data_IF_411314423681
#
_entry.id   IF_411314423681
#
_cell.length_a   1.000
_cell.length_b   1.000
_cell.length_c   1.000
_cell.angle_alpha   90.00
_cell.angle_beta   90.00
_cell.angle_gamma   90.00
#
_symmetry.space_group_name_H-M   'P 1'
#
loop_
_entity.id
_entity.type
_entity.pdbx_description
1 polymer ?
#
# COMPACT_ATOMS: atom_id res chain seq x y z
N UNK A 1 24.75 2.64 9.47
CA UNK A 1 25.12 1.21 10.21
C UNK A 1 24.71 1.22 11.90
N UNK A 2 24.49 0.17 11.70
CA UNK A 2 23.76 0.27 13.32
C UNK A 2 22.15 -0.40 13.44
N UNK A 3 21.33 -1.23 13.72
CA UNK A 3 20.29 -2.01 14.64
C UNK A 3 19.19 -1.52 14.12
N UNK A 4 18.42 -1.54 13.00
CA UNK A 4 17.38 -2.47 12.89
C UNK A 4 17.47 -3.56 13.72
N UNK A 5 18.00 -4.46 13.38
CA UNK A 5 17.99 -6.08 13.58
C UNK A 5 17.56 -6.48 15.43
N UNK A 6 17.59 -5.71 16.52
CA UNK A 6 17.52 -6.20 17.18
C UNK A 6 15.61 -5.81 18.41
N UNK A 7 15.56 -4.56 17.87
CA UNK A 7 14.27 -4.33 18.24
C UNK A 7 12.80 -4.12 17.93
N UNK A 8 13.08 -4.45 16.11
CA UNK A 8 11.73 -5.19 15.84
C UNK A 8 11.05 -5.62 15.81
N UNK A 9 11.43 -7.53 16.52
CA UNK A 9 11.16 -8.25 16.81
C UNK A 9 9.87 -9.19 17.98
N UNK A 10 9.43 -7.39 18.41
CA UNK A 10 7.95 -8.16 19.36
C UNK A 10 6.62 -8.18 18.51
N UNK A 11 6.68 -7.76 17.56
CA UNK A 11 5.77 -7.86 17.02
C UNK A 11 5.69 -9.01 16.16
N UNK A 12 4.69 -9.55 16.02
CA UNK A 12 4.48 -11.22 15.38
C UNK A 12 4.08 -11.44 13.96
N UNK A 13 4.25 -10.05 13.05
CA UNK A 13 4.10 -9.59 11.76
C UNK A 13 5.16 -8.94 11.57
N UNK A 14 6.40 -8.58 11.76
CA UNK A 14 7.59 -7.30 11.27
C UNK A 14 7.22 -7.38 10.01
N UNK A 15 6.08 -5.85 9.66
CA UNK A 15 5.68 -5.86 8.34
C UNK A 15 6.82 -5.00 7.37
N UNK A 16 7.30 -5.58 6.21
CA UNK A 16 7.83 -4.81 5.43
C UNK A 16 6.80 -3.60 5.02
N UNK A 17 7.66 -1.92 4.84
CA UNK A 17 6.76 -1.24 4.65
C UNK A 17 5.54 -1.46 3.04
N UNK A 18 4.66 -1.10 3.51
CA UNK A 18 3.14 -1.48 2.92
C UNK A 18 3.43 -1.82 1.76
N UNK A 19 3.42 -3.66 1.21
CA UNK A 19 3.25 -3.84 0.21
C UNK A 19 1.89 -3.84 -0.39
N UNK A 20 1.66 -2.95 -1.26
CA UNK A 20 0.56 -2.11 -1.98
C UNK A 20 0.30 -2.96 -2.89
N UNK A 21 -0.47 -3.74 -2.49
CA UNK A 21 -1.09 -5.12 -2.99
C UNK A 21 -1.81 -4.85 -4.38
N UNK A 22 -0.94 -5.11 -5.54
CA UNK A 22 -1.86 -4.87 -6.46
C UNK A 22 -2.10 -3.56 -7.50
N UNK A 23 -0.82 -2.47 -6.70
CA UNK A 23 -1.04 -1.40 -7.26
C UNK A 23 0.47 -0.55 -7.22
N UNK A 24 1.34 -1.29 -7.63
CA UNK A 24 2.73 -0.75 -7.79
C UNK A 24 2.85 0.07 -9.04
N UNK A 25 1.75 -0.05 -9.63
CA UNK A 25 1.29 1.40 -10.53
C UNK A 25 1.52 3.07 -9.69
N UNK A 26 0.40 2.37 -8.89
CA UNK A 26 0.62 3.74 -7.83
C UNK A 26 1.38 4.10 -7.47
N UNK A 27 2.85 3.89 -6.49
CA UNK A 27 3.66 4.10 -6.72
C UNK A 27 4.27 4.88 -8.16
N UNK A 28 4.28 4.23 -9.08
CA UNK A 28 4.98 4.50 -9.91
C UNK A 28 4.40 5.95 -10.87
N UNK A 29 3.13 6.18 -10.23
CA UNK A 29 2.51 6.99 -10.82
C UNK A 29 2.94 8.54 -9.75
N UNK A 30 2.76 8.05 -8.60
CA UNK A 30 3.53 9.59 -7.76
C UNK A 30 5.19 10.17 -7.85
N UNK A 31 5.02 11.56 -8.18
CA UNK A 31 6.34 11.98 -8.53
C UNK A 31 6.34 11.90 -6.55
N UNK A 32 7.75 10.77 -6.49
CA UNK A 32 8.38 11.28 -5.08
C UNK A 32 9.83 12.34 -5.45
N UNK A 33 9.27 13.50 -5.01
CA UNK A 33 10.31 14.55 -5.24
C UNK A 33 10.50 14.88 -3.29
N UNK A 34 11.95 15.16 -3.29
CA UNK A 34 12.41 15.06 -1.97
C UNK A 34 13.65 17.11 -1.89
N UNK A 35 13.39 17.90 -1.26
CA UNK A 35 14.08 19.06 -1.11
C UNK A 35 14.25 19.26 0.39
N UNK A 36 15.38 19.47 0.35
CA UNK A 36 16.02 19.86 1.77
C UNK A 36 15.58 20.76 2.72
N UNK A 37 14.70 20.75 3.95
CA UNK A 37 14.40 21.67 4.63
C UNK A 37 15.12 23.42 4.41
N UNK A 38 16.53 22.98 4.13
CA UNK A 38 17.46 24.36 4.52
C UNK A 38 17.65 25.09 3.23
N UNK A 39 17.65 23.88 2.02
CA UNK A 39 17.68 24.55 0.92
C UNK A 39 16.50 25.22 0.34
N UNK A 40 14.97 24.54 1.06
CA UNK A 40 13.59 25.33 0.89
C UNK A 40 13.58 26.78 1.68
N UNK A 41 13.87 26.38 2.51
CA UNK A 41 13.64 27.78 3.69
C UNK A 41 15.09 28.58 3.57
N UNK A 42 16.15 28.06 3.25
CA UNK A 42 17.25 28.99 2.89
C UNK A 42 18.32 29.50 4.56
N UNK A 43 18.40 28.53 5.28
CA UNK A 43 18.74 28.82 6.53
C UNK A 43 20.35 28.96 6.68
N UNK A 44 20.27 30.15 7.19
CA UNK A 44 21.93 30.61 7.56
C UNK A 44 22.97 29.76 8.10
N UNK A 45 22.19 28.83 9.49
CA UNK A 45 23.08 27.65 9.79
C UNK A 45 21.84 26.43 9.50
N UNK A 46 22.75 25.55 9.98
CA UNK A 46 21.65 24.09 10.13
C UNK A 46 20.72 23.95 11.08
N UNK A 47 19.94 24.13 11.25
CA UNK A 47 18.73 24.81 12.93
C UNK A 47 18.73 23.20 13.93
N UNK A 48 18.75 23.40 15.09
CA UNK A 48 18.67 22.27 15.70
C UNK A 48 16.96 21.71 15.54
N UNK A 49 17.36 20.19 15.61
CA UNK A 49 16.11 19.83 15.16
C UNK A 49 15.19 19.52 16.50
N UNK A 50 13.75 20.36 16.15
CA UNK A 50 13.35 20.47 17.55
C UNK A 50 12.01 19.48 18.06
N UNK A 51 11.63 18.17 17.07
CA UNK A 51 10.46 17.34 16.88
C UNK A 51 11.07 16.13 17.00
N UNK A 52 10.13 15.32 17.74
CA UNK A 52 10.45 13.89 17.57
C UNK A 52 9.19 13.48 16.73
N UNK A 53 9.49 12.67 16.03
CA UNK A 53 8.39 11.74 15.57
C UNK A 53 8.07 10.09 15.74
N UNK A 54 7.28 9.73 16.19
CA UNK A 54 6.76 8.61 16.14
C UNK A 54 5.82 8.04 15.91
N UNK A 55 5.85 7.39 15.23
CA UNK A 55 4.68 5.67 14.55
C UNK A 55 3.78 4.59 15.46
N UNK A 56 2.71 4.83 15.91
CA UNK A 56 1.89 4.09 16.14
C UNK A 56 0.71 2.83 15.91
N UNK A 57 0.88 2.11 15.50
CA UNK A 57 0.18 1.22 15.01
C UNK A 57 -0.97 1.33 15.58
N UNK A 58 -2.30 1.39 14.74
CA UNK A 58 -3.69 1.32 15.28
C UNK A 58 -4.13 0.48 15.35
N UNK A 59 -3.66 -0.89 15.10
CA UNK A 59 -4.12 -2.14 15.35
C UNK A 59 -4.92 -2.77 13.98
N UNK A 60 -4.89 -2.17 12.52
CA UNK A 60 -5.70 -2.25 12.05
C UNK A 60 -5.51 -2.14 10.80
N UNK A 61 -4.94 -2.97 9.60
CA UNK A 61 -4.85 -3.22 8.16
C UNK A 61 -4.85 -2.38 7.02
N UNK A 62 -4.40 -1.36 6.81
CA UNK A 62 -4.94 -0.17 5.73
C UNK A 62 -4.79 -0.92 4.31
N UNK A 63 -5.63 -0.46 3.32
CA UNK A 63 -5.17 -0.65 2.10
C UNK A 63 -6.91 -1.28 1.16
N UNK A 64 -7.63 -2.20 1.59
CA UNK A 64 -8.96 -2.73 1.32
C UNK A 64 -9.97 -1.88 1.10
N UNK A 65 -10.57 -0.68 2.05
CA UNK A 65 -11.44 0.34 1.94
C UNK A 65 -11.16 1.68 1.55
N UNK A 66 -9.50 2.17 0.69
CA UNK A 66 -9.32 3.07 0.64
C UNK A 66 -10.20 3.75 -0.87
N UNK A 67 -10.26 3.09 -2.08
CA UNK A 67 -10.79 3.15 -3.27
C UNK A 67 -12.14 3.01 -2.77
N UNK A 68 -13.17 2.27 -2.08
CA UNK A 68 -14.50 2.36 -1.70
C UNK A 68 -14.43 4.01 -1.14
N UNK A 69 -14.01 4.37 -0.43
CA UNK A 69 -14.05 5.51 0.55
C UNK A 69 -13.83 7.25 -0.32
N UNK A 70 -12.79 7.01 -1.52
CA UNK A 70 -13.12 7.87 -2.50
C UNK A 70 -14.27 8.04 -2.73
N UNK A 71 -14.66 7.01 -3.52
CA UNK A 71 -16.42 7.31 -4.34
C UNK A 71 -16.91 7.17 -3.34
N UNK A 72 -17.35 7.13 -2.21
CA UNK A 72 -18.74 6.80 -0.99
C UNK A 72 -18.52 8.61 -1.10
N UNK A 73 -17.34 9.18 -1.33
CA UNK A 73 -17.59 10.80 -0.70
C UNK A 73 -17.90 11.75 -1.98
N UNK A 74 -17.66 11.35 -2.88
CA UNK A 74 -17.67 11.93 -4.18
C UNK A 74 -19.18 11.68 -5.20
N UNK A 75 -19.91 10.49 -4.45
CA UNK A 75 -21.18 10.46 -4.53
C UNK A 75 -22.11 11.32 -3.73
N UNK A 76 -21.43 11.30 -2.52
CA UNK A 76 -22.16 12.13 -1.13
C UNK A 76 -22.11 13.63 -1.32
N UNK A 77 -20.96 14.72 -2.06
CA UNK A 77 -20.75 15.73 -2.79
C UNK A 77 -21.73 15.82 -3.53
N UNK A 78 -22.23 14.88 -4.58
CA UNK A 78 -22.85 15.39 -5.53
C UNK A 78 -24.04 14.78 -5.80
N UNK A 79 -24.70 14.15 -4.54
CA UNK A 79 -25.97 13.60 -4.16
C UNK A 79 -26.75 15.13 -3.58
N UNK A 80 -25.67 15.50 -2.53
CA UNK A 80 -25.91 16.54 -1.23
C UNK A 80 -26.04 17.97 -2.59
N UNK A 81 -24.79 18.16 -3.49
CA UNK A 81 -24.78 19.42 -3.90
C UNK A 81 -26.24 19.39 -4.97
N UNK A 82 -26.94 18.41 -5.88
CA UNK A 82 -28.34 18.16 -6.56
C UNK A 82 -29.33 18.39 -5.62
N UNK A 83 -29.09 18.03 -4.73
CA UNK A 83 -30.17 18.31 -3.53
C UNK A 83 -30.26 19.37 -3.10
N UNK A 84 -29.15 20.35 -2.49
CA UNK A 84 -29.06 21.62 -2.44
C UNK A 84 -29.96 22.63 -3.53
N UNK A 85 -29.10 22.31 -4.91
CA UNK A 85 -29.61 22.80 -5.58
C UNK A 85 -30.73 22.86 -5.95
N UNK A 86 -31.52 21.58 -6.26
CA UNK A 86 -33.11 21.59 -6.29
C UNK A 86 -33.77 22.14 -5.03
N UNK A 87 -33.24 22.17 -3.79
CA UNK A 87 -34.41 22.84 -2.74
C UNK A 87 -34.25 24.18 -2.50
N UNK A 88 -33.19 24.96 -3.24
CA UNK A 88 -32.44 26.46 -2.87
C UNK A 88 -33.23 26.99 -4.21
N UNK A 89 -33.20 26.28 -5.43
CA UNK A 89 -33.58 27.42 -6.32
C UNK A 89 -35.10 27.81 -6.53
N UNK A 90 -36.00 26.88 -6.27
CA UNK A 90 -37.08 27.92 -5.68
C UNK A 90 -37.38 29.00 -4.87
N UNK A 91 -36.79 28.70 -3.59
CA UNK A 91 -36.41 30.14 -2.51
C UNK A 91 -35.53 31.17 -3.09
N UNK A 92 -34.62 31.25 -4.01
CA UNK A 92 -33.53 32.50 -4.41
C UNK A 92 -34.41 32.96 -5.58
N UNK A 93 -35.11 32.67 -6.11
CA UNK A 93 -36.30 33.27 -7.14
C UNK A 93 -36.67 35.27 -6.22
N UNK A 94 -36.98 34.57 -5.67
CA UNK A 94 -37.81 35.58 -4.74
C UNK A 94 -37.13 36.94 -3.73
N UNK A 95 -35.62 36.38 -3.83
CA UNK A 95 -35.09 37.18 -3.06
C UNK A 95 -33.66 38.05 -3.55
N UNK A 96 -34.38 38.85 -4.02
CA UNK A 96 -33.37 40.06 -4.90
C UNK A 96 -32.54 40.21 -4.42
N UNK A 97 -31.48 39.69 -3.19
CA UNK A 97 -30.05 40.83 -2.86
C UNK A 97 -29.06 39.85 -2.24
N UNK A 98 -29.33 38.14 -1.92
CA UNK A 98 -28.57 37.49 -1.71
C UNK A 98 -28.63 35.98 -1.49
N UNK A 99 -27.70 35.50 -2.43
CA UNK A 99 -27.55 34.27 -2.84
C UNK A 99 -26.25 33.46 -1.60
N UNK A 100 -26.93 32.47 -1.05
CA UNK A 100 -25.75 32.11 0.32
C UNK A 100 -24.27 31.67 -0.53
N UNK A 101 -23.54 31.81 -0.02
CA UNK A 101 -22.32 31.26 -1.07
C UNK A 101 -22.26 29.92 -0.94
N UNK A 102 -22.59 28.74 -0.02
CA UNK A 102 -22.56 27.61 -0.48
C UNK A 102 -23.47 27.20 -1.69
N UNK A 103 -24.54 27.82 -2.08
CA UNK A 103 -25.47 27.56 -2.73
C UNK A 103 -24.98 28.05 -4.42
N UNK A 104 -24.23 29.39 -4.15
CA UNK A 104 -23.37 29.71 -5.47
C UNK A 104 -22.32 29.08 -5.80
N UNK A 105 -21.75 28.29 -4.91
CA UNK A 105 -20.66 27.50 -4.99
C UNK A 105 -21.39 25.92 -5.46
N UNK A 106 -22.50 25.34 -5.28
CA UNK A 106 -22.57 24.17 -5.56
C UNK A 106 -23.34 24.74 -7.21
N UNK A 107 -23.65 25.66 -7.59
CA UNK A 107 -24.80 25.92 -8.83
C UNK A 107 -23.20 25.83 -9.88
N UNK A 108 -22.03 26.66 -9.55
CA UNK A 108 -20.98 27.08 -9.77
C UNK A 108 -20.34 25.57 -10.51
N UNK A 109 -20.10 25.06 -9.42
CA UNK A 109 -18.72 23.79 -9.74
C UNK A 109 -19.53 22.49 -9.33
N UNK A 110 -20.69 22.45 -9.35
CA UNK A 110 -20.96 20.98 -9.09
C UNK A 110 -20.50 20.05 -8.40
N UNK A 111 -20.86 19.00 -8.48
CA UNK A 111 -20.61 17.94 -7.30
C UNK A 111 -18.93 18.18 -7.42
N UNK A 112 -18.25 17.88 -8.77
CA UNK A 112 -16.81 17.49 -8.72
C UNK A 112 -15.86 18.75 -8.96
N UNK A 113 -16.29 19.93 -8.90
CA UNK A 113 -15.89 21.06 -8.71
C UNK A 113 -15.81 21.14 -7.16
N UNK A 114 -16.82 20.90 -6.22
CA UNK A 114 -16.78 21.16 -5.06
C UNK A 114 -15.85 19.49 -4.54
N UNK A 115 -16.08 18.20 -5.20
CA UNK A 115 -15.01 17.29 -4.77
C UNK A 115 -13.55 17.67 -5.10
N UNK A 116 -13.27 18.42 -6.02
CA UNK A 116 -11.61 18.83 -6.11
C UNK A 116 -11.25 20.31 -5.14
N UNK A 117 -11.84 20.94 -5.20
CA UNK A 117 -12.10 21.91 -3.92
C UNK A 117 -12.00 21.03 -2.45
N UNK A 118 -12.51 20.50 -2.34
CA UNK A 118 -12.39 19.45 -1.32
C UNK A 118 -11.00 18.87 -0.92
N UNK A 119 -10.74 18.34 -1.96
CA UNK A 119 -9.29 17.80 -2.11
C UNK A 119 -8.03 18.50 -1.88
N UNK A 120 -8.51 19.65 -2.20
CA UNK A 120 -7.11 20.92 -1.95
C UNK A 120 -7.16 21.45 -0.49
N UNK A 121 -7.91 21.22 0.33
CA UNK A 121 -7.76 21.13 1.89
C UNK A 121 -6.55 20.84 2.57
N UNK A 122 -6.41 19.23 2.02
CA UNK A 122 -5.04 18.90 2.85
C UNK A 122 -3.73 19.43 2.06
N UNK A 123 -3.73 19.68 1.19
CA UNK A 123 -2.43 20.76 0.38
C UNK A 123 -2.50 21.90 1.27
N UNK A 124 -3.41 22.92 1.33
CA UNK A 124 -2.97 23.72 2.39
C UNK A 124 -3.09 23.66 3.66
N UNK A 125 -2.82 23.03 3.94
CA UNK A 125 -2.58 22.42 5.71
C UNK A 125 -1.50 22.00 5.27
N UNK A 126 -1.07 21.16 4.85
CA UNK A 126 0.47 21.09 4.22
C UNK A 126 1.47 22.68 4.23
N UNK A 127 0.92 22.94 3.49
CA UNK A 127 1.89 24.12 3.65
C UNK A 127 1.98 25.06 5.15
N UNK A 128 0.72 25.15 5.74
CA UNK A 128 0.56 25.34 7.07
C UNK A 128 1.62 24.91 7.72
N UNK A 129 1.80 23.31 7.70
CA UNK A 129 2.50 22.39 8.65
C UNK A 129 3.67 22.90 8.30
N UNK A 130 4.30 23.36 6.84
CA UNK A 130 5.55 23.74 6.58
C UNK A 130 5.82 25.00 6.55
N UNK A 131 5.32 25.96 7.14
CA UNK A 131 5.10 27.17 7.41
C UNK A 131 5.34 27.10 9.49
N UNK A 132 4.56 26.04 9.84
CA UNK A 132 5.16 25.93 11.36
C UNK A 132 6.75 25.04 11.85
N UNK A 133 6.84 24.41 11.22
CA UNK A 133 8.27 23.56 10.83
C UNK A 133 9.39 24.91 10.38
N UNK A 134 9.25 25.86 9.41
CA UNK A 134 10.21 26.57 9.31
C UNK A 134 10.24 27.69 10.91
N UNK A 135 8.60 28.33 10.95
CA UNK A 135 8.93 28.94 12.86
C UNK A 135 9.54 28.21 13.40
N UNK A 136 9.01 26.93 13.53
CA UNK A 136 10.12 26.09 14.94
C UNK A 136 11.91 25.89 14.89
N UNK A 137 12.21 25.91 13.61
CA UNK A 137 12.93 26.39 13.03
C UNK A 137 14.63 27.60 13.22
N UNK A 138 13.17 28.79 12.98
CA UNK A 138 13.85 29.89 13.05
C UNK A 138 14.01 30.33 14.54
N UNK A 139 12.93 30.25 15.24
CA UNK A 139 12.73 30.67 16.92
C UNK A 139 12.73 29.61 17.53
N UNK A 140 13.45 28.42 17.80
CA UNK A 140 13.16 27.58 18.18
C UNK A 140 11.66 27.32 18.52
N UNK A 141 12.02 26.35 20.03
CA UNK A 141 10.88 25.93 20.69
C UNK A 141 10.08 26.70 21.68
N UNK A 142 9.90 27.76 21.13
CA UNK A 142 8.63 28.54 21.79
C UNK A 142 7.39 27.73 22.24
N UNK A 143 6.81 27.95 22.79
CA UNK A 143 5.41 27.84 23.50
C UNK A 143 4.74 27.91 21.97
N UNK A 144 4.27 29.33 21.45
CA UNK A 144 3.40 29.64 20.17
C UNK A 144 3.98 28.93 19.03
N UNK A 145 5.73 28.82 18.39
CA UNK A 145 5.33 28.02 17.40
C UNK A 145 5.73 26.83 17.76
N UNK A 146 5.56 26.00 18.98
CA UNK A 146 5.01 24.59 19.21
C UNK A 146 3.50 24.37 18.86
N UNK A 147 2.84 25.31 19.75
CA UNK A 147 1.55 25.23 19.68
C UNK A 147 0.75 25.19 18.24
N UNK A 148 1.55 26.15 17.53
CA UNK A 148 0.84 26.12 15.85
C UNK A 148 1.44 25.54 15.13
N UNK A 149 2.59 24.64 15.60
CA UNK A 149 2.37 23.44 14.25
C UNK A 149 1.54 22.28 14.27
N UNK A 150 1.88 21.76 16.33
CA UNK A 150 0.52 20.59 16.69
C UNK A 150 -0.73 21.06 16.19
N UNK A 151 -1.16 22.11 16.47
CA UNK A 151 -2.41 22.85 16.20
C UNK A 151 -2.41 22.24 14.45
N UNK A 152 -1.98 22.63 13.73
CA UNK A 152 -2.02 22.26 12.25
C UNK A 152 -2.35 21.32 11.91
N UNK A 153 -0.82 20.03 12.31
CA UNK A 153 -0.92 18.84 12.39
C UNK A 153 -2.07 18.26 12.98
N UNK A 154 -2.97 18.41 14.06
CA UNK A 154 -4.42 17.82 14.71
C UNK A 154 -5.28 18.82 13.28
N UNK A 155 -5.46 19.64 13.03
CA UNK A 155 -6.16 20.25 11.82
C UNK A 155 -6.26 19.19 10.60
N UNK A 156 -5.02 18.82 10.25
CA UNK A 156 -5.00 17.58 9.05
C UNK A 156 -5.27 16.70 9.36
N UNK A 157 -5.33 16.29 10.86
CA UNK A 157 -6.43 15.13 11.01
C UNK A 157 -8.14 14.84 10.63
N UNK A 158 -7.97 16.23 11.34
CA UNK A 158 -9.37 16.15 11.20
C UNK A 158 -9.90 16.80 10.08
N UNK A 159 -9.36 16.90 8.92
CA UNK A 159 -9.38 16.98 7.65
C UNK A 159 -9.58 15.16 6.42
N UNK A 160 -8.45 14.50 7.55
CA UNK A 160 -8.28 13.24 6.91
C UNK A 160 -9.79 12.51 7.45
N UNK A 161 -10.36 13.18 8.22
CA UNK A 161 -11.93 12.28 8.96
C UNK A 161 -12.79 12.71 8.05
N UNK A 162 -13.28 14.11 7.99
CA UNK A 162 -14.23 14.29 6.71
C UNK A 162 -14.11 13.87 5.45
N UNK A 163 -12.42 13.75 5.08
CA UNK A 163 -12.76 12.89 3.90
C UNK A 163 -13.00 11.16 4.18
N UNK A 164 -13.65 10.74 5.60
CA UNK A 164 -13.52 9.58 5.44
C UNK A 164 -12.15 8.44 5.02
N UNK A 165 -11.16 9.25 5.46
CA UNK A 165 -9.89 8.74 5.44
C UNK A 165 -9.34 7.82 6.58
N UNK A 166 -10.08 8.33 7.92
CA UNK A 166 -9.41 7.74 9.23
C UNK A 166 -10.68 6.63 10.00
N UNK A 167 -10.28 6.17 10.51
CA UNK A 167 -11.59 5.54 11.42
C UNK A 167 -11.51 5.44 12.72
N UNK A 168 -12.27 4.66 13.27
CA UNK A 168 -12.93 5.04 14.52
C UNK A 168 -11.77 4.94 15.57
N UNK A 169 -11.22 3.83 15.41
CA UNK A 169 -10.02 3.65 16.31
C UNK A 169 -8.99 4.81 16.02
N UNK A 170 -8.41 4.95 14.87
CA UNK A 170 -7.38 5.69 14.65
C UNK A 170 -7.55 7.45 15.53
N UNK A 171 -9.14 7.61 15.15
CA UNK A 171 -9.75 8.76 15.68
C UNK A 171 -9.43 8.89 17.39
N UNK A 172 -10.07 8.39 17.66
CA UNK A 172 -9.86 7.46 19.29
C UNK A 172 -8.47 7.92 19.72
N UNK A 173 -7.50 6.95 19.10
CA UNK A 173 -5.99 7.35 19.53
C UNK A 173 -5.46 8.42 19.38
N UNK A 174 -5.82 9.44 18.22
CA UNK A 174 -5.16 11.00 18.23
C UNK A 174 -5.90 11.27 19.46
N UNK A 175 -7.15 11.44 19.51
CA UNK A 175 -8.18 12.12 20.16
C UNK A 175 -7.54 12.10 22.00
N UNK A 176 -7.07 10.52 22.10
CA UNK A 176 -6.72 10.11 23.43
C UNK A 176 -5.42 10.93 23.56
N UNK A 177 -4.48 10.62 22.92
CA UNK A 177 -2.60 11.44 22.59
C UNK A 177 -3.31 13.07 22.91
N UNK A 178 -4.00 13.59 22.40
CA UNK A 178 -4.03 14.99 22.71
C UNK A 178 -4.62 15.31 23.91
N UNK A 179 -5.71 14.43 24.31
CA UNK A 179 -7.00 14.76 25.41
C UNK A 179 -5.57 14.68 26.79
N UNK A 180 -5.07 13.68 26.30
CA UNK A 180 -4.42 13.34 27.64
C UNK A 180 -3.41 14.08 27.86
N UNK A 181 -2.24 14.21 26.86
CA UNK A 181 -1.66 14.84 27.07
C UNK A 181 -1.02 16.41 27.59
N UNK A 182 -2.69 17.04 26.76
CA UNK A 182 -2.90 18.83 27.58
C UNK A 182 -3.00 18.33 29.09
N UNK A 183 -3.80 17.68 29.37
CA UNK A 183 -4.08 16.89 31.03
C UNK A 183 -3.14 17.01 31.64
N UNK A 184 -2.23 16.51 31.42
CA UNK A 184 -0.91 16.42 32.05
C UNK A 184 0.40 17.18 31.47
N UNK A 185 0.58 17.73 30.61
CA UNK A 185 1.49 19.22 30.48
C UNK A 185 1.43 20.34 30.17
N UNK A 186 -0.24 20.82 30.35
CA UNK A 186 -1.01 22.28 30.45
C UNK A 186 -1.42 22.84 28.93
N UNK A 187 -0.29 22.56 27.97
CA UNK A 187 -0.34 22.81 26.73
C UNK A 187 -0.59 21.79 25.53
N UNK A 188 -0.99 22.10 24.29
CA UNK A 188 -0.82 20.96 23.43
C UNK A 188 0.74 20.89 22.84
N UNK A 189 1.36 19.84 23.45
CA UNK A 189 2.58 19.02 23.31
C UNK A 189 2.51 18.45 22.42
N UNK A 190 1.33 18.02 21.44
CA UNK A 190 1.32 16.31 20.45
C UNK A 190 0.72 16.92 19.84
N UNK A 191 1.02 17.11 18.74
CA UNK A 191 0.51 16.79 17.18
C UNK A 191 0.22 15.41 16.54
N UNK A 192 -0.79 15.00 16.37
CA UNK A 192 -1.47 13.53 16.26
C UNK A 192 -2.05 13.41 14.79
N UNK A 193 -1.87 12.26 13.92
CA UNK A 193 -2.48 12.16 12.50
C UNK A 193 -2.58 10.78 12.06
N UNK A 194 -3.15 10.46 10.86
CA UNK A 194 -3.33 9.36 10.24
C UNK A 194 -1.89 9.74 9.45
N UNK A 195 -0.68 8.52 9.06
CA UNK A 195 -0.13 8.50 7.66
C UNK A 195 -0.48 7.61 6.94
N UNK A 196 -0.01 7.55 5.81
CA UNK A 196 -0.06 6.35 4.63
C UNK A 196 -1.79 6.68 3.66
N UNK A 197 -1.63 5.83 3.23
CA UNK A 197 -3.29 5.23 2.41
C UNK A 197 -4.64 5.68 3.12
N UNK A 198 -4.51 5.12 5.01
CA UNK A 198 -5.64 5.28 5.45
C UNK A 198 -6.59 4.06 5.53
N UNK A 199 -7.46 4.66 6.35
CA UNK A 199 -8.42 3.38 6.78
C UNK A 199 -7.73 2.34 7.52
N UNK A 200 -6.63 2.76 8.58
CA UNK A 200 -5.80 1.84 9.01
C UNK A 200 -4.25 2.14 9.30
N UNK A 201 -3.74 1.50 9.69
CA UNK A 201 -2.20 1.55 9.12
C UNK A 201 -1.59 2.74 10.61
N UNK A 202 -0.64 3.22 10.39
CA UNK A 202 0.05 4.07 11.62
C UNK A 202 -0.79 5.89 11.98
N UNK A 203 -0.83 5.72 12.93
CA UNK A 203 -0.45 7.15 13.63
C UNK A 203 0.73 7.81 13.49
N UNK A 204 0.71 8.97 12.70
CA UNK A 204 2.11 9.54 13.17
C UNK A 204 2.04 10.72 14.17
N UNK A 205 2.96 10.52 15.27
CA UNK A 205 3.12 11.08 16.47
C UNK A 205 4.23 12.36 16.29
N UNK A 206 3.64 13.70 16.28
CA UNK A 206 4.79 14.71 16.46
C UNK A 206 5.02 15.35 18.17
N UNK A 207 6.07 15.18 19.07
CA UNK A 207 6.50 15.73 19.70
C UNK A 207 7.50 16.60 20.38
N UNK A 208 7.23 17.93 21.42
CA UNK A 208 8.88 18.24 21.50
C UNK A 208 9.78 17.02 22.09
N UNK A 209 10.65 17.28 22.25
CA UNK A 209 11.75 15.76 21.85
C UNK A 209 12.30 15.65 23.59
N UNK A 210 11.54 16.19 24.73
CA UNK A 210 11.46 16.28 25.92
C UNK A 210 10.52 14.99 26.51
N UNK A 211 9.82 14.65 26.05
CA UNK A 211 8.50 13.81 26.26
C UNK A 211 9.74 12.71 26.71
N UNK A 212 9.92 11.49 27.43
CA UNK A 212 10.56 10.48 27.62
C UNK A 212 10.00 9.17 26.55
N UNK A 213 10.78 8.66 25.92
CA UNK A 213 10.01 7.15 25.35
C UNK A 213 9.05 6.35 26.15
N UNK A 214 9.55 6.29 27.71
CA UNK A 214 8.75 5.52 28.78
C UNK A 214 7.27 5.95 29.17
N UNK A 215 7.03 7.32 28.59
CA UNK A 215 5.81 7.61 28.94
C UNK A 215 5.03 7.45 27.49
N UNK A 216 5.75 7.60 25.96
CA UNK A 216 4.87 7.09 24.88
C UNK A 216 4.70 5.81 24.89
N UNK A 217 5.77 4.58 26.13
CA UNK A 217 5.10 3.43 25.47
C UNK A 217 4.15 2.86 26.56
N UNK A 218 3.94 3.57 27.46
CA UNK A 218 2.78 3.71 28.76
C UNK A 218 1.73 3.90 28.00
N UNK A 219 1.32 5.10 27.37
CA UNK A 219 0.27 5.67 26.63
C UNK A 219 -0.47 4.51 25.59
N UNK A 220 0.99 4.19 24.92
CA UNK A 220 0.63 2.96 24.14
C UNK A 220 -0.09 1.67 24.69
N UNK A 221 0.64 1.79 25.68
CA UNK A 221 0.04 0.41 27.04
C UNK A 221 -1.42 0.05 26.86
N UNK A 222 -1.46 1.80 27.59
CA UNK A 222 -3.27 2.32 27.96
C UNK A 222 -4.44 1.69 26.54
N UNK A 223 -3.53 2.52 25.61
CA UNK A 223 -4.32 2.56 24.59
C UNK A 223 -4.31 0.93 24.01
N UNK A 224 -3.49 0.34 24.24
CA UNK A 224 -4.09 -1.29 23.92
C UNK A 224 -5.09 -2.01 24.48
N UNK A 225 -4.99 -1.57 26.08
CA UNK A 225 -5.77 -2.18 26.77
C UNK A 225 -7.18 -1.32 26.55
N UNK A 226 -7.34 -0.25 26.51
CA UNK A 226 -8.62 0.48 26.77
C UNK A 226 -9.68 0.24 25.11
N UNK A 227 -8.56 0.05 23.91
CA UNK A 227 -9.34 -0.21 22.85
C UNK A 227 -9.44 -1.62 22.66
N UNK A 228 -8.68 -2.77 23.28
CA UNK A 228 -8.79 -4.03 23.18
C UNK A 228 -8.28 -4.14 21.61
N UNK A 229 -7.11 -3.79 21.43
CA UNK A 229 -6.99 -3.77 19.60
C UNK A 229 -5.36 -3.87 19.78
N UNK A 230 -4.97 -4.40 19.16
CA UNK A 230 -3.41 -4.79 18.89
C UNK A 230 -2.23 -3.81 18.36
N UNK A 231 -2.49 -2.47 19.24
CA UNK A 231 -1.40 -0.95 19.04
C UNK A 231 -0.15 -1.75 19.75
N UNK A 232 0.55 -0.63 19.02
CA UNK A 232 1.99 -1.16 19.55
C UNK A 232 2.95 0.26 18.86
N UNK A 233 4.03 0.48 19.74
CA UNK A 233 4.96 1.94 19.34
C UNK A 233 5.53 1.28 17.67
N UNK A 234 5.82 1.46 16.59
CA UNK A 234 6.11 0.79 15.20
C UNK A 234 8.08 1.52 15.10
N UNK A 235 7.77 3.19 15.62
CA UNK A 235 8.62 3.67 15.33
C UNK A 235 9.28 4.73 16.02
N UNK A 236 9.71 5.49 16.36
CA UNK A 236 10.43 6.78 17.63
C UNK A 236 11.65 7.28 17.25
N UNK A 237 11.87 8.55 16.61
CA UNK A 237 12.64 9.12 15.78
C UNK A 237 14.29 9.20 16.79
N UNK A 238 13.58 9.33 18.42
CA UNK A 238 14.53 9.84 19.73
C UNK A 238 15.83 8.40 19.31
N UNK A 239 15.63 7.20 18.95
CA UNK A 239 16.57 6.09 19.00
C UNK A 239 17.26 5.67 17.83
N UNK A 240 16.85 5.97 16.80
CA UNK A 240 17.58 6.61 15.80
C UNK A 240 18.64 7.72 14.94
N UNK A 241 18.08 8.54 15.63
CA UNK A 241 18.82 9.63 15.42
C UNK A 241 18.69 10.73 14.33
N UNK A 242 19.17 11.41 14.05
CA UNK A 242 19.64 12.48 12.88
C UNK A 242 20.07 11.34 11.40
N UNK A 243 19.53 11.22 10.21
CA UNK A 243 20.33 10.99 9.68
C UNK A 243 21.19 11.64 8.62
N UNK A 244 22.26 12.12 8.39
CA UNK A 244 23.16 12.96 7.89
C UNK A 244 23.53 12.85 6.49
N UNK A 245 23.51 11.13 6.13
CA UNK A 245 23.75 11.26 5.15
C UNK A 245 22.77 11.12 3.90
N UNK A 246 21.71 11.66 4.02
CA UNK A 246 20.33 11.86 3.36
C UNK A 246 19.93 10.25 3.12
N UNK A 247 19.36 11.01 1.60
CA UNK A 247 18.34 9.81 1.38
C UNK A 247 19.65 9.06 1.05
N UNK A 248 19.86 7.53 1.19
CA UNK A 248 20.76 6.49 0.58
C UNK A 248 19.73 5.82 0.00
N UNK A 249 20.13 5.47 -1.47
CA UNK A 249 19.55 4.55 -2.17
C UNK A 249 20.42 3.39 -2.40
N UNK A 250 19.31 2.49 -1.14
CA UNK A 250 19.92 1.01 -0.01
C UNK A 250 20.03 -0.06 -1.39
N UNK A 251 19.19 0.58 -2.53
CA UNK A 251 18.78 -0.52 -3.53
C UNK A 251 18.92 -0.39 -4.83
N UNK A 252 19.65 -0.31 -6.01
CA UNK A 252 19.48 -0.23 -7.35
C UNK A 252 19.42 -1.25 -8.47
N UNK A 253 18.20 -1.97 -8.61
CA UNK A 253 18.16 -3.12 -9.16
C UNK A 253 18.65 -3.22 -10.85
N UNK A 254 18.74 -1.96 -11.41
CA UNK A 254 19.40 -1.49 -12.52
C UNK A 254 21.02 -1.15 -12.35
N UNK A 255 21.24 -0.85 -11.42
CA UNK A 255 22.82 -0.31 -11.42
C UNK A 255 23.33 -1.23 -10.29
N UNK A 256 22.79 -2.51 -10.05
CA UNK A 256 23.08 -3.87 -9.38
C UNK A 256 23.98 -2.63 -7.73
N UNK A 257 23.45 -2.37 -7.34
CA UNK A 257 23.52 -1.98 -6.22
C UNK A 257 22.49 -2.74 -5.28
N UNK A 258 22.65 -3.23 -4.10
CA UNK A 258 22.46 -4.35 -3.33
C UNK A 258 21.82 -4.41 -1.81
N UNK A 259 20.77 -4.16 -1.07
CA UNK A 259 20.56 -3.47 -0.05
C UNK A 259 21.39 -4.49 0.93
N UNK A 260 21.99 -4.67 2.03
CA UNK A 260 22.52 -5.34 3.21
C UNK A 260 21.00 -6.63 3.48
N UNK A 261 19.91 -5.92 3.67
CA UNK A 261 18.39 -6.34 3.56
C UNK A 261 18.56 -7.18 2.70
N UNK A 262 18.79 -7.17 1.89
CA UNK A 262 18.01 -8.09 0.82
C UNK A 262 19.42 -8.60 0.02
N UNK A 263 19.73 -9.79 0.30
CA UNK A 263 21.02 -10.21 -0.71
C UNK A 263 20.95 -10.68 -1.40
N UNK A 264 22.06 -11.04 -2.09
CA UNK A 264 22.58 -11.10 -3.53
C UNK A 264 21.90 -12.70 -3.96
N UNK A 265 20.79 -12.56 -4.97
CA UNK A 265 20.40 -14.11 -5.26
C UNK A 265 19.23 -14.05 -4.80
N UNK A 266 18.72 -12.87 -3.99
CA UNK A 266 16.90 -12.98 -3.71
C UNK A 266 16.57 -13.39 -4.95
N UNK A 267 15.57 -13.85 -5.29
CA UNK A 267 14.55 -14.28 -5.89
C UNK A 267 12.72 -13.54 -5.74
N UNK A 268 12.13 -13.03 -6.53
CA UNK A 268 11.12 -12.21 -6.67
C UNK A 268 10.07 -13.24 -7.24
N UNK A 269 9.44 -13.47 -6.29
CA UNK A 269 8.26 -14.59 -6.92
C UNK A 269 6.58 -14.01 -7.20
N UNK A 270 5.74 -14.24 -8.05
CA UNK A 270 4.49 -13.67 -7.92
C UNK A 270 3.89 -15.24 -7.36
N UNK A 271 3.12 -15.01 -6.44
CA UNK A 271 1.78 -16.08 -5.91
C UNK A 271 0.58 -15.93 -6.66
N UNK A 272 -0.18 -16.61 -7.37
CA UNK A 272 -1.14 -16.69 -8.01
C UNK A 272 -1.82 -17.69 -6.89
N UNK A 273 -3.18 -17.02 -6.17
CA UNK A 273 -4.17 -17.85 -5.19
C UNK A 273 -5.63 -17.48 -5.66
N UNK A 274 -6.48 -18.15 -5.22
CA UNK A 274 -7.79 -17.75 -5.37
C UNK A 274 -8.02 -16.39 -4.53
N UNK A 275 -7.14 -15.65 -3.73
CA UNK A 275 -7.94 -14.46 -3.27
C UNK A 275 -7.53 -13.33 -4.12
N UNK A 276 -6.19 -13.71 -5.20
CA UNK A 276 -5.51 -13.00 -5.87
C UNK A 276 -4.16 -13.12 -6.33
N UNK A 277 -3.55 -11.93 -6.75
CA UNK A 277 -2.20 -12.43 -7.23
C UNK A 277 -0.98 -11.24 -6.22
N UNK A 278 0.03 -11.70 -5.53
CA UNK A 278 0.55 -11.11 -4.39
C UNK A 278 1.84 -11.53 -5.09
N UNK A 279 2.95 -10.41 -4.70
CA UNK A 279 4.61 -10.58 -4.64
C UNK A 279 5.40 -11.27 -3.57
N UNK A 280 5.82 -11.66 -3.62
CA UNK A 280 6.68 -12.11 -1.97
C UNK A 280 8.24 -12.37 -2.85
N UNK A 281 8.79 -11.51 -2.08
CA UNK A 281 10.73 -11.83 -2.18
C UNK A 281 10.91 -12.61 -1.42
N UNK A 282 11.97 -13.66 -1.62
CA UNK A 282 12.84 -14.52 -0.83
C UNK A 282 14.13 -14.32 -1.23
N UNK A 283 15.06 -14.67 0.09
CA UNK A 283 16.55 -14.58 0.14
C UNK A 283 16.76 -15.68 -0.48
N UNK A 284 18.24 -16.35 -1.20
CA UNK A 284 18.40 -17.36 -1.88
C UNK A 284 17.70 -18.75 -0.80
N UNK A 285 18.42 -18.52 0.55
CA UNK A 285 18.38 -19.39 1.38
C UNK A 285 16.94 -19.60 1.81
N UNK A 286 16.00 -18.83 2.15
CA UNK A 286 14.90 -18.96 2.05
C UNK A 286 14.02 -19.49 1.01
N UNK A 287 14.35 -19.46 -0.27
CA UNK A 287 13.64 -19.79 -1.37
C UNK A 287 14.69 -21.22 -1.79
N UNK A 288 15.37 -21.80 -1.33
CA UNK A 288 15.70 -23.13 -1.48
C UNK A 288 14.72 -24.02 -0.09
N UNK A 289 14.85 -23.44 0.76
CA UNK A 289 14.06 -24.03 1.83
C UNK A 289 12.77 -24.34 1.28
N UNK A 290 12.12 -23.09 1.08
CA UNK A 290 10.39 -23.28 0.60
C UNK A 290 9.89 -23.78 -0.59
N UNK A 291 10.77 -24.10 -1.62
CA UNK A 291 10.90 -24.49 -3.30
C UNK A 291 10.48 -25.80 -3.67
N UNK A 292 10.43 -26.71 -2.66
CA UNK A 292 10.22 -27.47 -2.35
C UNK A 292 8.71 -28.32 -1.49
N UNK A 293 8.35 -27.11 -1.45
CA UNK A 293 6.98 -26.88 -0.43
C UNK A 293 5.82 -26.58 -1.46
N UNK A 294 6.30 -25.51 -2.72
CA UNK A 294 4.98 -24.91 -3.07
C UNK A 294 4.76 -26.03 -4.45
N UNK A 295 3.40 -25.94 -4.33
CA UNK A 295 2.66 -26.85 -5.13
C UNK A 295 3.20 -26.94 -6.62
N UNK A 296 3.18 -25.46 -7.08
CA UNK A 296 3.53 -25.12 -8.63
C UNK A 296 4.11 -23.68 -9.28
N UNK A 297 5.46 -24.19 -9.16
CA UNK A 297 6.63 -23.18 -9.41
C UNK A 297 6.96 -23.44 -10.99
N UNK A 298 6.88 -21.79 -11.39
CA UNK A 298 6.98 -21.92 -13.19
C UNK A 298 8.00 -20.43 -13.05
N UNK A 299 9.62 -20.58 -13.53
CA UNK A 299 10.35 -20.18 -13.73
C UNK A 299 10.73 -19.68 -15.36
N UNK A 300 10.29 -18.32 -15.32
CA UNK A 300 10.28 -18.05 -16.44
C UNK A 300 11.27 -17.65 -17.09
N UNK A 301 12.41 -17.31 -16.48
CA UNK A 301 14.08 -17.25 -16.66
C UNK A 301 14.56 -18.95 -16.63
N UNK A 302 14.49 -19.88 -16.66
CA UNK A 302 14.74 -20.73 -16.59
C UNK A 302 14.02 -22.03 -18.02
N UNK A 303 13.14 -21.75 -18.10
CA UNK A 303 12.18 -22.12 -18.97
C UNK A 303 11.45 -23.29 -18.23
N UNK A 304 11.50 -23.33 -16.99
CA UNK A 304 11.35 -24.56 -15.93
C UNK A 304 9.78 -24.76 -15.34
N UNK A 305 9.06 -25.46 -15.36
CA UNK A 305 8.24 -25.96 -14.69
C UNK A 305 8.01 -26.61 -12.73
N UNK A 306 8.43 -26.73 -11.99
CA UNK A 306 8.84 -27.68 -11.06
C UNK A 306 7.10 -27.64 -10.11
N UNK A 307 7.13 -29.18 -9.52
CA UNK A 307 6.01 -29.58 -8.69
C UNK A 307 6.67 -29.86 -7.54
N UNK A 308 6.53 -29.18 -6.04
CA UNK A 308 7.09 -29.88 -5.18
C UNK A 308 8.58 -29.58 -4.85
N UNK A 309 8.99 -28.80 -5.51
CA UNK A 309 10.90 -28.41 -6.24
C UNK A 309 10.88 -29.25 -7.27
N UNK A 310 10.62 -30.41 -7.51
CA UNK A 310 10.97 -31.44 -8.92
C UNK A 310 10.53 -31.11 -9.81
N UNK A 311 11.68 -31.09 -11.04
CA UNK A 311 11.20 -30.20 -12.26
C UNK A 311 11.10 -31.24 -13.03
N UNK A 312 10.44 -30.66 -14.24
CA UNK A 312 9.29 -31.38 -14.97
C UNK A 312 10.34 -32.02 -16.17
N UNK A 313 9.94 -33.29 -16.62
CA UNK A 313 10.70 -33.19 -17.58
C UNK A 313 10.08 -33.59 -19.12
N UNK A 314 11.01 -33.60 -20.40
CA UNK A 314 10.12 -33.45 -21.55
C UNK A 314 9.20 -34.81 -21.49
N UNK A 315 9.51 -36.15 -20.83
CA UNK A 315 8.66 -37.45 -20.53
C UNK A 315 6.88 -36.97 -20.34
N UNK A 316 7.59 -35.75 -19.62
CA UNK A 316 6.13 -35.65 -18.27
C UNK A 316 5.55 -34.01 -18.99
N UNK A 317 6.30 -33.01 -19.60
CA UNK A 317 5.71 -31.91 -20.69
C UNK A 317 6.67 -31.81 -21.99
N UNK A 318 5.76 -32.33 -22.79
CA UNK A 318 7.00 -32.24 -24.31
C UNK A 318 7.58 -31.13 -24.50
N UNK A 319 6.87 -29.87 -24.21
CA UNK A 319 7.31 -28.27 -24.79
C UNK A 319 7.21 -27.34 -23.33
N UNK A 320 7.89 -27.37 -22.41
CA UNK A 320 7.72 -26.72 -21.26
C UNK A 320 7.61 -25.15 -21.35
N UNK A 321 8.59 -24.36 -22.07
CA UNK A 321 8.79 -23.02 -22.70
C UNK A 321 7.49 -22.77 -23.50
N UNK A 322 6.84 -23.56 -24.66
CA UNK A 322 5.37 -23.34 -24.77
C UNK A 322 4.26 -23.58 -23.79
N UNK A 323 4.22 -24.46 -23.00
CA UNK A 323 3.28 -24.65 -22.07
C UNK A 323 3.81 -23.43 -21.02
N UNK A 324 4.92 -22.83 -20.55
CA UNK A 324 4.60 -21.66 -19.77
C UNK A 324 4.15 -20.30 -20.29
N UNK A 325 4.61 -20.66 -21.81
CA UNK A 325 3.65 -19.08 -22.38
C UNK A 325 2.44 -19.36 -22.05
N UNK A 326 1.95 -20.23 -22.54
CA UNK A 326 0.38 -20.62 -22.74
C UNK A 326 -0.16 -20.51 -20.99
N UNK A 327 0.58 -20.90 -19.75
CA UNK A 327 0.27 -20.71 -18.54
C UNK A 327 -0.15 -19.35 -18.36
N UNK A 328 0.98 -18.77 -18.74
CA UNK A 328 1.51 -17.24 -18.45
C UNK A 328 -0.11 -16.44 -18.62
N UNK A 329 -0.52 -16.78 -20.39
CA UNK A 329 -1.69 -16.11 -20.85
C UNK A 329 -2.73 -16.08 -20.03
N UNK A 330 -3.02 -17.85 -19.71
CA UNK A 330 -4.24 -18.11 -19.01
C UNK A 330 -4.22 -17.55 -16.95
N UNK A 331 -3.18 -17.75 -16.62
CA UNK A 331 -3.22 -17.12 -15.41
C UNK A 331 -3.23 -15.47 -15.22
N UNK A 332 -3.15 -14.98 -16.07
CA UNK A 332 -3.43 -13.11 -16.79
C UNK A 332 -5.10 -12.81 -17.10
N UNK A 333 -5.58 -14.46 -16.98
CA UNK A 333 -7.01 -14.01 -17.88
C UNK A 333 -8.05 -15.07 -17.00
N UNK A 334 -7.70 -15.29 -15.45
CA UNK A 334 -8.21 -16.55 -14.93
C UNK A 334 -10.09 -16.18 -15.51
N UNK A 335 -10.83 -17.29 -15.52
CA UNK A 335 -12.18 -17.37 -15.59
C UNK A 335 -12.30 -17.03 -17.19
N UNK A 336 -11.40 -16.59 -18.01
CA UNK A 336 -11.67 -15.99 -19.53
C UNK A 336 -11.65 -16.92 -20.49
N UNK A 337 -12.47 -16.87 -21.30
CA UNK A 337 -12.19 -17.59 -22.65
C UNK A 337 -10.99 -16.84 -23.19
N UNK A 338 -9.93 -17.81 -23.87
CA UNK A 338 -8.50 -17.20 -24.40
C UNK A 338 -8.95 -18.00 -25.88
N UNK A 339 -8.72 -17.14 -26.80
CA UNK A 339 -9.01 -17.49 -28.52
C UNK A 339 -7.91 -18.14 -28.27
N UNK A 340 -7.99 -18.91 -29.58
CA UNK A 340 -6.48 -19.83 -30.25
C UNK A 340 -5.47 -18.88 -30.93
N UNK A 341 -6.46 -17.46 -31.62
CA UNK A 341 -5.59 -16.64 -32.25
C UNK A 341 -4.70 -15.77 -31.37
N UNK A 342 -5.01 -15.88 -29.92
CA UNK A 342 -4.34 -14.77 -28.52
C UNK A 342 -3.36 -15.84 -27.86
N UNK A 343 -3.24 -17.23 -28.57
CA UNK A 343 -2.02 -18.22 -28.03
C UNK A 343 -0.81 -18.25 -28.59
N UNK A 344 0.73 -18.45 -28.13
CA UNK A 344 1.58 -18.17 -29.30
C UNK A 344 1.29 -19.12 -29.98
N UNK A 345 2.10 -18.54 -31.54
CA UNK A 345 1.98 -19.36 -32.67
C UNK A 345 3.30 -20.27 -32.02
N UNK A 346 2.75 -21.35 -32.13
CA UNK A 346 3.55 -22.86 -32.03
C UNK A 346 3.10 -24.04 -33.18
N UNK A 347 4.12 -25.01 -33.29
CA UNK A 347 3.34 -26.24 -33.65
C UNK A 347 1.94 -26.98 -32.94
N UNK A 348 2.43 -26.99 -31.65
CA UNK A 348 1.62 -27.41 -30.51
C UNK A 348 0.14 -26.65 -30.29
N UNK A 349 -0.22 -25.24 -30.68
CA UNK A 349 -1.16 -24.76 -30.77
C UNK A 349 -2.10 -24.42 -31.85
N UNK A 350 -1.25 -25.26 -33.02
CA UNK A 350 -1.97 -25.35 -34.57
C UNK A 350 -3.08 -25.94 -34.72
N UNK A 351 -3.48 -26.98 -33.82
CA UNK A 351 -4.95 -27.29 -33.73
C UNK A 351 -5.08 -28.09 -32.59
N UNK A 352 -6.58 -28.04 -32.01
CA UNK A 352 -7.10 -28.16 -30.98
C UNK A 352 -6.56 -29.83 -30.12
N UNK A 353 -6.16 -30.66 -30.81
CA UNK A 353 -5.49 -32.53 -30.04
C UNK A 353 -4.10 -31.70 -30.23
N UNK A 354 -3.47 -31.06 -30.79
CA UNK A 354 -2.17 -30.81 -30.32
C UNK A 354 -1.66 -30.58 -28.98
N UNK A 355 -2.67 -29.35 -28.96
CA UNK A 355 -2.23 -28.47 -27.53
C UNK A 355 -3.07 -29.41 -26.55
N UNK A 356 -4.35 -30.12 -26.43
CA UNK A 356 -4.71 -31.27 -25.80
C UNK A 356 -3.84 -32.51 -25.51
N UNK A 357 -3.34 -33.08 -26.80
CA UNK A 357 -2.68 -34.13 -26.29
C UNK A 357 -1.21 -34.45 -25.32
N UNK A 358 -0.50 -32.66 -25.96
CA UNK A 358 1.24 -32.48 -25.84
C UNK A 358 1.49 -31.56 -24.23
N UNK A 359 0.15 -30.82 -24.13
CA UNK A 359 0.50 -29.54 -23.48
C UNK A 359 -1.05 -29.76 -22.01
N UNK A 360 -1.91 -29.82 -22.41
CA UNK A 360 -3.37 -29.67 -21.23
C UNK A 360 -3.08 -31.04 -20.84
N UNK A 361 -3.52 -32.19 -21.24
CA UNK A 361 -3.65 -33.45 -20.56
C UNK A 361 -2.43 -34.16 -20.11
N UNK A 362 -0.72 -33.83 -20.53
CA UNK A 362 -0.26 -34.25 -19.71
C UNK A 362 0.18 -33.43 -18.10
N UNK A 363 -0.20 -31.80 -18.74
CA UNK A 363 0.16 -31.07 -17.15
C UNK A 363 -1.00 -31.53 -16.47
N UNK A 364 -2.18 -31.35 -16.89
CA UNK A 364 -2.98 -32.08 -16.16
C UNK A 364 -2.98 -33.28 -15.36
N UNK A 365 -2.34 -34.72 -15.85
CA UNK A 365 -2.01 -35.71 -15.23
C UNK A 365 -0.98 -35.70 -14.46
N UNK A 366 0.03 -34.80 -14.36
CA UNK A 366 0.92 -34.57 -13.66
C UNK A 366 0.81 -33.91 -12.40
N UNK A 367 -0.13 -33.06 -12.65
CA UNK A 367 -0.50 -32.23 -11.00
C UNK A 367 -1.62 -33.17 -10.48
N UNK A 368 -2.38 -34.04 -10.98
CA UNK A 368 -3.44 -34.97 -10.25
C UNK A 368 -2.36 -35.91 -9.52
N UNK A 369 -1.36 -36.30 -10.11
CA UNK A 369 -0.27 -37.62 -9.80
C UNK A 369 0.50 -36.87 -8.56
N UNK A 370 0.94 -35.80 -8.66
CA UNK A 370 1.96 -35.20 -7.66
C UNK A 370 1.57 -34.24 -6.53
N UNK A 371 -0.20 -33.70 -6.82
CA UNK A 371 -0.67 -32.86 -5.95
C UNK A 371 -1.80 -33.29 -5.48
N UNK A 372 -2.59 -33.90 -5.92
CA UNK A 372 -3.79 -34.58 -5.66
C UNK A 372 -4.65 -33.76 -5.79
N UNK A 373 -4.47 -32.84 -6.94
CA UNK A 373 -5.60 -31.36 -7.00
C UNK A 373 -4.87 -31.42 -9.05
N UNK A 374 -6.49 -31.06 -9.31
CA UNK A 374 -6.47 -30.97 -10.79
C UNK A 374 -6.34 -29.38 -11.05
N UNK A 375 -5.76 -28.85 -12.06
CA UNK A 375 -5.82 -27.55 -12.55
C UNK A 375 -7.25 -27.42 -13.57
N UNK A 376 -7.69 -26.45 -12.98
CA UNK A 376 -8.96 -26.45 -13.89
C UNK A 376 -9.50 -25.81 -15.10
N UNK A 377 -8.36 -26.42 -16.33
CA UNK A 377 -8.15 -26.38 -17.31
C UNK A 377 -8.98 -26.88 -18.65
N UNK A 378 -10.17 -26.00 -18.86
CA UNK A 378 -10.94 -26.34 -19.85
C UNK A 378 -10.52 -25.95 -21.12
N UNK A 379 -10.26 -26.83 -22.45
CA UNK A 379 -10.83 -26.74 -24.17
C UNK A 379 -11.92 -26.97 -24.80
N UNK A 380 -12.53 -25.70 -25.53
CA UNK A 380 -13.91 -26.03 -26.15
C UNK A 380 -13.55 -25.52 -27.47
N UNK A 381 -14.48 -25.98 -28.68
CA UNK A 381 -14.57 -25.34 -30.06
C UNK A 381 -14.31 -27.08 -30.71
N UNK A 382 -13.89 -26.67 -32.28
CA UNK A 382 -13.50 -27.39 -33.22
C UNK A 382 -12.13 -27.14 -33.43
N UNK A 383 -11.78 -28.07 -34.36
CA UNK A 383 -9.95 -28.36 -34.51
C UNK A 383 -9.16 -27.38 -34.93
N UNK A 384 -9.21 -26.36 -35.57
CA UNK A 384 -8.77 -25.28 -36.29
C UNK A 384 -9.48 -23.83 -34.83
N UNK A 385 -10.77 -23.96 -34.53
CA UNK A 385 -10.91 -22.80 -33.81
C UNK A 385 -11.44 -22.77 -32.26
N UNK A 386 -10.80 -23.18 -31.56
CA UNK A 386 -11.23 -23.43 -30.01
C UNK A 386 -10.24 -22.55 -29.17
N UNK A 387 -11.23 -22.76 -28.16
CA UNK A 387 -10.95 -21.38 -26.53
C UNK A 387 -10.32 -22.71 -25.61
N UNK A 388 -9.64 -21.51 -24.93
CA UNK A 388 -8.85 -22.15 -23.85
C UNK A 388 -9.39 -21.49 -23.05
N UNK A 389 -10.23 -22.21 -21.17
CA UNK A 389 -10.03 -21.37 -20.40
C UNK A 389 -9.35 -21.98 -18.84
N UNK A 390 -8.98 -20.98 -18.12
CA UNK A 390 -8.61 -21.95 -16.50
C UNK A 390 -8.89 -20.92 -15.96
N UNK A 391 -9.93 -22.01 -15.11
CA UNK A 391 -10.68 -21.28 -14.00
C UNK A 391 -10.04 -21.36 -12.85
N UNK A 392 -10.98 -21.16 -11.71
CA UNK A 392 -10.67 -20.85 -9.85
C UNK A 392 -9.58 -22.11 -9.82
N UNK A 393 -8.17 -21.26 -9.33
CA UNK A 393 -7.18 -22.21 -8.96
C UNK A 393 -7.02 -22.78 -7.84
N UNK A 394 -7.40 -24.08 -7.23
CA UNK A 394 -7.78 -25.06 -6.49
C UNK A 394 -5.91 -25.15 -4.94
N UNK A 395 -5.18 -24.47 -5.42
CA UNK A 395 -3.72 -24.37 -4.84
C UNK A 395 -2.92 -23.02 -5.38
N UNK A 396 -2.19 -22.64 -4.48
CA UNK A 396 -0.82 -21.62 -5.30
C UNK A 396 -0.11 -21.97 -6.09
N UNK A 397 0.05 -21.04 -7.28
CA UNK A 397 0.68 -21.04 -8.19
C UNK A 397 2.20 -20.13 -8.04
N UNK A 398 3.22 -19.88 -8.32
CA UNK A 398 4.50 -19.38 -8.11
C UNK A 398 5.03 -18.81 -9.27
N UNK A 399 5.10 -17.52 -9.83
CA UNK A 399 5.44 -17.38 -11.35
C UNK A 399 7.05 -16.47 -10.52
N UNK A 400 8.23 -17.29 -11.04
CA UNK A 400 9.55 -16.80 -10.71
C UNK A 400 9.96 -15.54 -11.88
N UNK A 401 9.87 -14.47 -11.31
CA UNK A 401 10.21 -12.92 -12.12
C UNK A 401 11.69 -12.64 -12.50
N UNK A 402 12.17 -12.71 -11.33
CA UNK A 402 13.53 -12.14 -11.31
C UNK A 402 14.88 -12.85 -9.85
N UNK A 403 15.50 -13.20 -10.44
CA UNK A 403 16.87 -13.68 -9.47
C UNK A 403 17.72 -12.53 -9.16
N UNK A 404 17.43 -11.54 -8.22
CA UNK A 404 17.93 -10.10 -7.75
C UNK A 404 19.58 -10.26 -7.75
#
# INVERSE_FOLDING_TARGET
SEKRVDALNAAPEARSPLNVKENYNLVNRFFYGGVKLDELFGFKERPSWPIDFHLIYSGKKGGGRVMKSVREIDDVLFDTSEMVIKHFKPLTKDINSYTPIFYSECLKEGGDGLHRKYLSTPYVITLEILEGLKNMFELGKSEKSTTQLFHVINIFQLALRILNRSTSQINEICHYLKTHTRKKMGAPHIGAKLTGAGCGGDVLVATTGEQPEKALQEEVTTLRKKLKANIWLDYSSHRDGLEERGVIIEQSLKDKIYSSVISQGSVLLERISKEGSTMVTYTSEQFDKKKNTIPLLIDINSNTILIKGKKLTSKEIKSAKTTIKILMILLNRIGHKVAKSELPDSSYTSDRNEIQSKIVTPLLTTLKKSLNKSLPLKIEGSIRDYTICLKTIPFDIYLLKKSI
#
